data_IF_040099011552
#
_entry.id   IF_040099011552
#
_cell.length_a   1.000
_cell.length_b   1.000
_cell.length_c   1.000
_cell.angle_alpha   90.00
_cell.angle_beta   90.00
_cell.angle_gamma   90.00
#
_symmetry.space_group_name_H-M   'P 1'
#
loop_
_entity.id
_entity.type
_entity.pdbx_description
1 polymer ?
#
# COMPACT_ATOMS: atom_id res chain seq x y z
N UNK A 1 -2.61 6.35 7.31
CA UNK A 1 -2.35 5.79 6.45
C UNK A 1 -3.23 5.48 4.76
N UNK A 2 -3.73 4.90 4.28
CA UNK A 2 -4.64 4.64 3.15
C UNK A 2 -4.84 5.91 2.24
N UNK A 3 -5.28 7.00 3.17
CA UNK A 3 -5.85 8.38 2.92
C UNK A 3 -4.16 9.11 2.12
N UNK A 4 -3.28 9.15 2.95
CA UNK A 4 -2.42 9.85 2.79
C UNK A 4 -1.42 9.12 1.75
N UNK A 5 -1.34 7.71 1.82
CA UNK A 5 -0.87 7.21 0.19
C UNK A 5 -1.61 7.76 -1.37
N UNK A 6 -3.38 7.80 -0.71
CA UNK A 6 -3.70 8.56 -1.59
C UNK A 6 -3.77 9.93 -2.37
N UNK A 7 -4.04 10.64 -0.88
CA UNK A 7 -3.24 11.86 -1.50
C UNK A 7 -2.32 12.41 -2.08
N UNK A 8 -1.16 11.91 -1.63
CA UNK A 8 0.17 11.79 -1.91
C UNK A 8 0.39 11.60 -3.46
N UNK A 9 0.32 10.00 -4.05
CA UNK A 9 0.53 9.61 -5.31
C UNK A 9 -0.20 9.71 -6.31
N UNK A 10 -2.02 9.89 -5.59
CA UNK A 10 -2.42 9.99 -6.75
C UNK A 10 -3.52 11.11 -6.96
N UNK A 11 -3.92 11.74 -5.76
CA UNK A 11 -4.60 13.38 -5.82
C UNK A 11 -3.15 14.62 -6.04
N UNK A 12 -1.54 13.70 -6.04
CA UNK A 12 -0.80 14.67 -6.28
C UNK A 12 -0.32 15.57 -5.00
N UNK A 13 -0.86 15.48 -3.77
CA UNK A 13 -1.23 16.68 -2.57
C UNK A 13 0.13 16.53 -2.21
N UNK A 14 0.84 17.96 -1.68
CA UNK A 14 1.90 18.25 -0.94
C UNK A 14 1.67 17.74 0.42
N UNK A 15 2.68 16.93 0.66
CA UNK A 15 3.07 16.84 2.01
C UNK A 15 2.57 17.73 3.31
N UNK A 16 2.93 19.09 2.96
CA UNK A 16 2.69 20.39 3.90
C UNK A 16 1.14 20.11 4.28
N UNK A 17 -0.07 20.66 3.18
CA UNK A 17 -0.93 20.50 3.68
C UNK A 17 -1.87 19.47 4.00
N UNK A 18 -1.27 18.26 3.81
CA UNK A 18 -2.19 17.01 4.68
C UNK A 18 -1.44 17.20 5.93
N UNK A 19 -0.42 17.09 6.17
CA UNK A 19 0.21 17.43 7.67
C UNK A 19 -0.56 18.68 8.26
N UNK A 20 -0.77 19.85 7.72
CA UNK A 20 -2.08 20.56 8.56
C UNK A 20 -3.24 20.57 8.67
N UNK A 21 -3.79 19.72 7.77
CA UNK A 21 -5.22 19.04 7.35
C UNK A 21 -4.83 18.18 8.49
N UNK A 22 -4.58 17.48 9.01
CA UNK A 22 -4.25 16.36 9.88
C UNK A 22 -3.98 16.80 11.74
N UNK A 23 -3.33 17.93 11.96
CA UNK A 23 -2.75 18.65 12.75
C UNK A 23 -2.04 17.61 13.18
N UNK A 24 -0.70 17.38 12.47
CA UNK A 24 0.39 16.97 12.81
C UNK A 24 1.70 17.24 11.68
N UNK A 25 2.91 16.62 12.56
CA UNK A 25 3.97 17.06 11.61
C UNK A 25 4.10 16.45 10.20
N UNK A 26 5.00 17.33 9.50
CA UNK A 26 5.35 16.98 8.00
C UNK A 26 6.03 15.79 7.82
N UNK A 27 6.86 15.59 9.30
CA UNK A 27 7.53 14.01 9.43
C UNK A 27 7.01 13.09 9.84
N UNK A 28 5.49 13.40 10.42
CA UNK A 28 4.68 12.34 10.90
C UNK A 28 4.01 11.19 9.74
N UNK A 29 2.94 12.67 8.84
CA UNK A 29 2.59 12.20 7.44
C UNK A 29 3.90 11.30 6.79
N UNK A 30 5.37 12.08 6.36
CA UNK A 30 5.99 10.90 5.93
C UNK A 30 6.23 9.52 6.39
N UNK A 31 6.42 9.49 7.68
CA UNK A 31 6.86 8.28 7.84
C UNK A 31 5.41 7.62 7.33
N UNK A 32 3.80 7.42 8.11
CA UNK A 32 3.06 7.06 7.80
C UNK A 32 3.11 6.46 5.95
N UNK A 33 3.10 7.53 5.29
CA UNK A 33 3.57 6.70 4.15
C UNK A 33 4.65 6.12 3.67
N UNK A 34 5.61 6.41 4.10
CA UNK A 34 6.53 5.13 4.02
C UNK A 34 6.26 3.89 4.94
N UNK A 35 5.55 3.83 5.74
CA UNK A 35 5.29 2.52 6.31
C UNK A 35 3.74 2.14 5.78
N UNK A 36 3.37 2.63 4.92
CA UNK A 36 1.59 2.07 4.35
C UNK A 36 2.70 1.27 2.89
N UNK A 37 3.56 2.31 2.39
CA UNK A 37 4.34 1.66 0.90
C UNK A 37 4.99 -0.22 1.58
N UNK A 38 5.68 0.31 2.50
CA UNK A 38 6.37 -0.86 3.37
C UNK A 38 5.40 -1.84 3.17
N UNK A 39 4.24 -1.90 4.13
CA UNK A 39 3.25 -2.74 4.40
C UNK A 39 2.44 -3.65 3.01
N UNK A 40 2.56 -2.72 2.37
CA UNK A 40 2.08 -2.90 1.09
C UNK A 40 3.06 -3.78 -0.08
N UNK A 41 4.15 -3.41 -0.32
CA UNK A 41 5.20 -4.12 -0.78
C UNK A 41 5.48 -5.77 -0.17
N UNK A 42 5.32 -5.50 1.57
CA UNK A 42 5.22 -7.08 2.04
C UNK A 42 3.88 -8.20 1.69
N UNK A 43 3.02 -7.19 1.59
CA UNK A 43 1.52 -7.58 1.12
C UNK A 43 1.84 -8.61 -0.20
N UNK A 44 2.20 -7.78 -1.19
CA UNK A 44 2.58 -7.83 -2.76
C UNK A 44 3.27 -9.17 -2.74
N UNK A 45 4.85 -9.18 -1.81
CA UNK A 45 6.01 -9.78 -1.74
C UNK A 45 5.23 -11.11 -1.32
N UNK A 46 4.45 -11.43 -0.22
CA UNK A 46 4.14 -12.89 0.09
C UNK A 46 2.65 -13.23 -0.53
N UNK A 47 1.71 -12.95 -1.65
CA UNK A 47 1.00 -13.39 -2.23
C UNK A 47 1.09 -13.44 -3.75
N UNK A 48 1.89 -12.98 -4.28
CA UNK A 48 2.60 -12.76 -5.80
C UNK A 48 4.29 -12.81 -6.12
N UNK A 49 4.93 -13.14 -5.23
CA UNK A 49 6.10 -13.87 -5.59
C UNK A 49 6.14 -15.17 -5.63
N UNK A 50 6.48 -15.59 -6.56
CA UNK A 50 6.98 -17.38 -7.16
C UNK A 50 8.35 -17.35 -6.41
N UNK A 51 9.22 -18.18 -5.48
CA UNK A 51 10.36 -18.70 -5.03
C UNK A 51 10.02 -17.95 -3.66
N UNK A 52 11.71 -18.23 -2.85
CA UNK A 52 11.97 -17.45 -1.68
C UNK A 52 11.46 -16.40 -1.03
N UNK A 53 10.74 -16.92 0.75
CA UNK A 53 10.30 -15.52 1.00
C UNK A 53 11.11 -14.48 1.11
N UNK A 54 10.98 -13.14 0.64
CA UNK A 54 11.61 -12.16 1.26
C UNK A 54 11.30 -11.45 2.70
N UNK A 55 12.92 -10.88 2.88
CA UNK A 55 12.30 -10.90 4.75
C UNK A 55 11.34 -9.24 4.79
N UNK A 56 10.80 -9.36 5.49
CA UNK A 56 9.83 -7.94 5.75
C UNK A 56 10.43 -6.68 6.47
N UNK A 57 9.51 -6.07 4.93
CA UNK A 57 10.26 -4.22 5.53
C UNK A 57 9.50 -3.35 6.22
N UNK A 58 8.09 -4.06 6.79
CA UNK A 58 7.34 -3.33 7.77
C UNK A 58 8.27 -2.66 9.05
N UNK A 59 7.79 -1.99 9.73
CA UNK A 59 8.28 -1.66 11.03
C UNK A 59 7.29 -2.08 11.98
N UNK A 60 5.65 -2.46 11.38
CA UNK A 60 4.68 -2.20 12.44
C UNK A 60 4.57 -3.53 13.11
N UNK A 61 3.76 -4.15 14.41
CA UNK A 61 3.89 -5.02 14.93
C UNK A 61 3.61 -6.25 13.93
N UNK A 62 3.72 -7.66 13.96
CA UNK A 62 3.32 -8.69 13.17
C UNK A 62 1.64 -8.78 13.32
N UNK A 63 0.72 -8.34 14.41
CA UNK A 63 -0.50 -8.56 14.41
C UNK A 63 -1.16 -7.51 13.73
N UNK A 64 -0.48 -6.71 13.86
CA UNK A 64 -1.20 -4.70 12.65
C UNK A 64 -0.61 -5.69 11.02
N UNK A 65 0.19 -5.96 10.61
CA UNK A 65 0.82 -6.26 9.44
C UNK A 65 0.23 -7.89 8.92
N UNK A 66 -0.41 -8.50 9.89
CA UNK A 66 -0.97 -9.74 9.51
C UNK A 66 -2.60 -9.08 9.18
N UNK A 67 -3.26 -8.60 9.98
CA UNK A 67 -4.80 -7.56 10.41
C UNK A 67 -4.35 -6.79 8.73
N UNK A 68 -3.33 -6.29 8.12
CA UNK A 68 -3.44 -5.52 6.88
C UNK A 68 -3.39 -6.39 5.91
N UNK A 69 -2.33 -7.26 5.63
CA UNK A 69 -2.34 -8.62 5.29
C UNK A 69 -4.10 -9.07 4.54
N UNK A 70 -4.63 -9.82 6.14
CA UNK A 70 -6.21 -10.47 5.48
C UNK A 70 -6.97 -9.32 4.72
N UNK A 71 -7.04 -7.83 5.42
CA UNK A 71 -7.56 -6.78 4.21
C UNK A 71 -7.31 -6.54 2.94
N UNK A 72 -6.41 -7.15 2.11
CA UNK A 72 -5.33 -7.12 1.04
C UNK A 72 -6.27 -8.16 0.69
N UNK A 73 -6.04 -9.59 1.15
CA UNK A 73 -6.60 -11.01 0.83
C UNK A 73 -7.87 -10.37 0.13
N UNK A 74 -8.86 -10.17 1.49
CA UNK A 74 -10.15 -10.11 0.95
C UNK A 74 -10.13 -8.79 -0.46
N UNK A 75 -9.38 -7.52 0.01
CA UNK A 75 -9.81 -6.74 -1.14
C UNK A 75 -9.41 -7.05 -2.74
N UNK A 76 -7.90 -7.91 -2.45
CA UNK A 76 -6.97 -7.63 -3.74
C UNK A 76 -7.36 -8.92 -3.96
N UNK A 77 -7.37 -10.02 -3.64
CA UNK A 77 -7.35 -11.36 -4.17
C UNK A 77 -8.54 -11.39 -5.60
N UNK A 78 -9.93 -10.62 -5.36
CA UNK A 78 -10.87 -11.18 -6.81
C UNK A 78 -10.56 -9.77 -8.00
N UNK A 79 -9.75 -8.87 -7.24
CA UNK A 79 -10.24 -7.27 -8.13
C UNK A 79 -8.20 -7.16 -8.76
N UNK A 80 -7.45 -7.40 -7.93
CA UNK A 80 -6.05 -8.24 -8.24
C UNK A 80 -5.66 -9.06 -9.61
N UNK A 81 -6.32 -10.09 -9.10
CA UNK A 81 -6.29 -11.10 -10.03
C UNK A 81 -7.22 -10.77 -11.69
N UNK A 82 -8.48 -9.99 -11.53
CA UNK A 82 -9.35 -9.51 -12.75
C UNK A 82 -8.39 -8.53 -13.07
N UNK A 83 -8.09 -7.78 -12.37
CA UNK A 83 -6.46 -6.36 -13.04
C UNK A 83 -5.44 -7.15 -14.01
N UNK A 84 -5.23 -7.59 -13.37
CA UNK A 84 -3.99 -8.92 -14.33
C UNK A 84 -4.52 -10.13 -15.17
N UNK A 85 -5.68 -10.53 -14.92
CA UNK A 85 -6.13 -11.31 -15.91
C UNK A 85 -6.53 -10.72 -17.36
N UNK A 86 -7.13 -9.39 -17.01
CA UNK A 86 -7.65 -8.46 -18.03
C UNK A 86 -7.01 -8.59 -19.12
N UNK A 87 -6.75 -9.13 -20.67
CA UNK A 87 -5.96 -8.93 -21.62
C UNK A 87 -5.99 -7.83 -21.86
N UNK A 88 -4.42 -7.16 -22.22
CA UNK A 88 -4.38 -5.86 -23.15
C UNK A 88 -5.57 -5.18 -24.17
N UNK A 89 -6.03 -4.15 -24.47
CA UNK A 89 -6.76 -4.10 -25.02
C UNK A 89 -6.04 -3.93 -26.63
N UNK A 90 -6.62 -4.31 -27.68
CA UNK A 90 -6.08 -4.59 -29.09
C UNK A 90 -6.38 -3.68 -29.45
N UNK A 91 -4.93 -2.17 -29.53
CA UNK A 91 -5.52 -0.97 -29.84
C UNK A 91 -5.79 -1.77 -31.69
N UNK A 92 -7.10 -1.18 -32.22
CA UNK A 92 -7.64 -1.37 -33.57
C UNK A 92 -6.66 0.60 -34.18
#
# INVERSE_FOLDING_TARGET
MRSIVHAVHIDERPVKEIAEELGVSHSAVSQQRAEAIRLLRDALERYYRDGEEAPTSSRVSASVREGFFARIAETGGARIARALAAPEPVAT
#
